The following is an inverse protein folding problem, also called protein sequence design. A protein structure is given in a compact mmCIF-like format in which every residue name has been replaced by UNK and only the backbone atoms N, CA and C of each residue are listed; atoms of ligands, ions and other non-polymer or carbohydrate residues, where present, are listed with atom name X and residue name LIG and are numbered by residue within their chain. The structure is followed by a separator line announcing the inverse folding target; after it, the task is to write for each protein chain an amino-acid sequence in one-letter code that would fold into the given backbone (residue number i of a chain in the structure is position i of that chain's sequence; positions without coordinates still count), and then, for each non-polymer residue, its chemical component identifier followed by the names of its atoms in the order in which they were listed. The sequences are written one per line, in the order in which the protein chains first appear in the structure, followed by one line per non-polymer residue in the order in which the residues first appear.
data_IF_004773402138
#
_entry.id   IF_004773402138
#
_cell.length_a   1.000
_cell.length_b   1.000
_cell.length_c   1.000
_cell.angle_alpha   90.00
_cell.angle_beta   90.00
_cell.angle_gamma   90.00
#
_symmetry.space_group_name_H-M   'P 1'
#
loop_
_entity.id
_entity.type
_entity.pdbx_description
1 polymer ?
#
# COMPACT_ATOMS: atom_id res chain seq x y z
N UNK A 1 -0.61 16.07 -11.95
CA UNK A 1 0.34 16.08 -11.22
C UNK A 1 0.54 15.74 -9.48
N UNK A 2 0.93 14.36 -9.04
CA UNK A 2 1.45 14.65 -7.24
C UNK A 2 1.96 15.49 -6.55
N UNK A 3 1.38 15.90 -6.13
CA UNK A 3 1.39 16.88 -4.99
C UNK A 3 2.01 16.24 -3.51
N UNK A 4 3.13 16.06 -3.05
CA UNK A 4 3.60 14.89 -1.89
C UNK A 4 4.92 15.18 -1.63
N UNK A 5 5.42 14.33 -0.67
CA UNK A 5 6.84 14.44 -0.03
C UNK A 5 7.52 13.48 -1.59
N UNK A 6 8.70 14.26 -1.42
CA UNK A 6 9.65 13.54 -2.73
C UNK A 6 9.69 11.85 -2.03
N UNK A 7 10.37 11.17 -2.61
CA UNK A 7 10.68 10.00 -2.82
C UNK A 7 11.78 9.41 -1.81
N UNK A 8 12.84 10.69 -1.38
CA UNK A 8 14.31 10.80 -0.80
C UNK A 8 13.46 10.98 0.71
N UNK A 9 12.91 12.01 0.90
CA UNK A 9 12.15 12.02 2.49
C UNK A 9 11.37 11.27 2.88
N UNK A 10 10.92 10.63 2.10
CA UNK A 10 9.55 8.68 2.35
C UNK A 10 10.28 7.97 2.60
N UNK A 11 11.74 7.68 1.98
CA UNK A 11 12.54 6.65 1.97
C UNK A 11 13.29 6.71 3.59
N UNK A 12 13.25 8.00 4.24
CA UNK A 12 13.35 7.74 5.65
C UNK A 12 12.56 7.99 6.39
N UNK A 13 11.45 7.76 6.15
CA UNK A 13 9.89 7.68 6.96
C UNK A 13 9.85 6.25 6.80
N UNK A 14 8.81 6.11 8.16
CA UNK A 14 8.19 4.33 8.38
C UNK A 14 7.08 4.68 7.25
N UNK A 15 6.70 3.42 6.82
CA UNK A 15 5.69 3.18 5.96
C UNK A 15 4.43 3.77 5.92
N UNK A 16 4.42 3.12 7.40
CA UNK A 16 2.62 3.51 7.94
C UNK A 16 2.58 4.98 8.20
N UNK A 17 3.48 5.89 8.00
CA UNK A 17 3.02 7.32 8.67
C UNK A 17 2.76 7.91 6.34
N UNK A 18 2.85 6.94 5.63
CA UNK A 18 2.49 7.04 3.98
C UNK A 18 1.06 7.87 4.02
N UNK A 19 0.75 8.88 3.14
CA UNK A 19 -0.65 8.78 3.18
C UNK A 19 -0.65 7.73 1.81
N UNK A 20 -2.28 7.50 1.94
CA UNK A 20 -2.83 6.54 0.46
C UNK A 20 -2.72 7.31 -1.03
N UNK A 21 -2.49 8.22 -1.05
CA UNK A 21 -1.97 8.98 -2.26
C UNK A 21 -0.43 8.50 -2.48
N UNK A 22 -0.03 9.05 -1.60
CA UNK A 22 1.63 8.62 -1.67
C UNK A 22 1.96 7.08 -1.85
N UNK A 23 1.63 6.30 -1.05
CA UNK A 23 1.43 4.98 -1.82
C UNK A 23 0.83 4.59 -3.00
N UNK A 24 -0.10 4.94 -3.54
CA UNK A 24 -0.85 4.92 -4.88
C UNK A 24 0.19 4.81 -6.01
N UNK A 25 0.60 6.20 -5.48
CA UNK A 25 1.21 7.01 -6.87
C UNK A 25 2.72 6.11 -6.97
N UNK A 26 3.57 5.96 -5.74
CA UNK A 26 5.00 5.21 -5.95
C UNK A 26 4.40 3.74 -6.42
N UNK A 27 3.19 3.12 -6.17
CA UNK A 27 3.08 1.69 -6.70
C UNK A 27 2.78 1.81 -7.92
N UNK A 28 1.84 2.91 -8.69
CA UNK A 28 2.14 3.05 -10.16
C UNK A 28 3.59 2.97 -10.68
N UNK A 29 4.17 4.34 -9.80
CA UNK A 29 5.89 4.34 -10.56
C UNK A 29 6.94 3.45 -10.31
N UNK A 30 6.58 2.54 -9.37
CA UNK A 30 7.05 1.26 -9.50
C UNK A 30 6.98 0.22 -10.11
N UNK A 31 5.55 0.00 -10.82
CA UNK A 31 5.17 -0.93 -11.59
C UNK A 31 5.77 -0.68 -12.92
N UNK A 32 5.55 0.58 -13.69
CA UNK A 32 6.44 0.89 -14.98
C UNK A 32 7.77 0.45 -14.75
N UNK A 33 8.79 1.00 -14.22
CA UNK A 33 10.27 0.28 -13.48
C UNK A 33 10.34 -1.01 -13.17
N UNK A 34 9.27 -1.75 -12.86
CA UNK A 34 9.83 -2.94 -12.13
C UNK A 34 10.68 -4.07 -12.67
N UNK A 35 10.53 -4.22 -14.57
CA UNK A 35 11.79 -4.71 -14.81
C UNK A 35 12.98 -4.50 -14.62
N UNK A 36 13.21 -3.53 -13.82
CA UNK A 36 14.76 -2.66 -13.85
C UNK A 36 15.02 -2.29 -12.55
N UNK A 37 13.87 -2.66 -11.68
CA UNK A 37 14.43 -2.68 -10.15
C UNK A 37 15.25 -3.59 -10.11
N UNK A 38 16.32 -2.93 -9.04
CA UNK A 38 17.32 -3.73 -7.99
C UNK A 38 17.02 -4.42 -7.21
N UNK A 39 17.56 -5.13 -6.57
CA UNK A 39 17.19 -5.91 -5.04
C UNK A 39 16.58 -5.25 -4.28
N UNK A 40 17.75 -3.76 -4.14
CA UNK A 40 16.82 -2.78 -3.04
C UNK A 40 15.38 -2.30 -3.27
N UNK A 41 15.45 -1.77 -4.79
CA UNK A 41 14.42 -1.32 -5.07
C UNK A 41 13.03 -2.09 -5.32
N UNK A 42 13.30 -3.34 -5.22
CA UNK A 42 12.05 -4.79 -4.70
C UNK A 42 12.09 -4.79 -3.45
N UNK A 43 13.03 -4.29 -2.95
CA UNK A 43 12.83 -4.60 -0.90
C UNK A 43 11.64 -3.62 -0.56
N UNK A 44 12.12 -1.83 -0.85
CA UNK A 44 11.36 -1.40 -1.57
C UNK A 44 9.64 -0.80 -1.56
N UNK A 45 9.60 -1.74 -3.25
CA UNK A 45 8.65 -2.19 -3.32
C UNK A 45 7.33 -2.78 -2.55
N UNK A 46 7.79 -4.18 -2.70
CA UNK A 46 7.65 -4.78 -1.22
C UNK A 46 6.91 -4.27 0.16
N UNK A 47 7.73 -3.47 0.46
CA UNK A 47 7.29 -3.12 1.63
C UNK A 47 6.44 -1.98 1.86
N UNK A 48 5.87 -1.69 0.26
CA UNK A 48 4.80 -0.48 -0.05
C UNK A 48 3.67 -1.09 -0.16
N UNK A 49 3.60 -2.44 -0.95
CA UNK A 49 2.81 -3.37 -1.10
C UNK A 49 2.01 -4.04 0.44
N UNK A 50 3.28 -4.51 0.82
CA UNK A 50 2.75 -5.13 2.27
C UNK A 50 1.86 -3.56 3.37
N UNK A 51 2.33 -2.81 3.07
CA UNK A 51 1.59 -1.46 3.83
C UNK A 51 0.53 -1.42 3.02
N UNK A 52 0.12 -1.22 1.76
CA UNK A 52 -1.47 -1.49 1.00
C UNK A 52 -2.61 -2.37 1.64
N UNK A 53 -1.65 -3.84 1.86
CA UNK A 53 -2.17 -5.12 2.04
C UNK A 53 -2.99 -4.53 3.28
N UNK A 54 -1.47 -3.97 4.62
CA UNK A 54 -2.04 -4.06 5.79
C UNK A 54 -3.20 -3.15 5.82
N UNK A 55 -3.15 -1.70 5.13
CA UNK A 55 -4.32 -0.61 5.51
C UNK A 55 -5.38 -1.29 4.86
N UNK A 56 -5.90 -1.97 3.23
CA UNK A 56 -6.67 -2.91 3.16
C UNK A 56 -7.75 -3.64 3.88
N UNK A 57 -6.70 -4.80 4.82
CA UNK A 57 -7.02 -5.78 5.73
C UNK A 57 -7.80 -4.88 6.78
N UNK A 58 -7.09 -4.08 7.66
CA UNK A 58 -7.52 -3.10 8.73
C UNK A 58 -9.11 -2.48 7.77
N UNK A 59 -9.47 -2.18 6.71
CA UNK A 59 -10.37 -1.75 6.24
C UNK A 59 -11.43 -3.09 6.11
N UNK A 60 -11.33 -3.75 5.71
CA UNK A 60 -12.07 -5.01 5.61
C UNK A 60 -12.33 -5.49 6.76
N UNK A 61 -11.49 -5.56 7.75
CA UNK A 61 -11.97 -5.92 8.73
C UNK A 61 -12.72 -4.89 9.94
N UNK A 62 -12.42 -3.71 9.58
CA UNK A 62 -13.45 -2.81 10.26
C UNK A 62 -15.20 -2.55 9.71
N UNK A 63 -14.92 -3.58 8.15
CA UNK A 63 -16.43 -3.27 7.46
C UNK A 63 -16.92 -4.45 7.69
N UNK A 64 -16.08 -5.81 8.36
CA UNK A 64 -16.77 -7.11 8.69
C UNK A 64 -17.39 -7.24 9.99
N UNK A 65 -17.19 -6.08 11.07
CA UNK A 65 -17.91 -6.18 12.25
C UNK A 65 -19.44 -5.61 12.08
N UNK A 66 -19.89 -4.66 10.73
CA UNK A 66 -21.15 -4.15 10.57
C UNK A 66 -21.43 -4.89 9.54
N UNK A 67 -21.26 -6.17 8.83
CA UNK A 67 -22.14 -7.17 7.60
C UNK A 67 -22.22 -8.30 8.86
N UNK A 68 -23.61 -8.09 9.04
CA UNK A 68 -24.23 -9.49 9.80
C UNK A 68 -23.88 -10.81 8.95
N UNK A 69 -23.55 -11.82 8.94
CA UNK A 69 -23.36 -12.88 8.30
C UNK A 69 -24.73 -13.29 8.45
N UNK A 70 -25.75 -12.98 7.44
CA UNK A 70 -26.96 -14.11 7.13
C UNK A 70 -26.14 -15.43 6.55
N UNK A 71 -26.01 -16.42 7.34
CA UNK A 71 -25.65 -17.80 7.22
C UNK A 71 -27.08 -18.46 6.80
N UNK A 72 -27.25 -18.63 5.36
CA UNK A 72 -28.05 -19.51 4.47
C UNK A 72 -27.45 -20.75 4.43
N UNK A 73 -28.19 -21.54 5.34
CA UNK A 73 -27.85 -22.72 5.15
C UNK A 73 -28.82 -23.22 3.94
N UNK A 74 -27.89 -24.67 3.26
CA UNK A 74 -28.94 -25.24 2.22
C UNK A 74 -29.45 -25.99 2.85
#
# INVERSE_FOLDING_TARGET
MYVGRDFSELLMTSKKNWTDKELAHFHESFQQILPYLTSEGGMIYREILQEMRNRQTLYHNVASYERGTSIHPD
#
